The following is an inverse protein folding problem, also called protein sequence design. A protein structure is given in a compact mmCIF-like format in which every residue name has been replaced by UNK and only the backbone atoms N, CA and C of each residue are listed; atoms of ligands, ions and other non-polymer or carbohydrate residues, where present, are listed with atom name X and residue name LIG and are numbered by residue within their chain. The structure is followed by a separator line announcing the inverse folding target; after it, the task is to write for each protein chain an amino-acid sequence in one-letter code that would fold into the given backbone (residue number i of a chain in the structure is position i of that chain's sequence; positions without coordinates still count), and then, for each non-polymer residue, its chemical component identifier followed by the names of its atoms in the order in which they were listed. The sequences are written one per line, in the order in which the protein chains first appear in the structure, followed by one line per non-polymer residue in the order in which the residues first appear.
data_IF_963124045768
#
_entry.id   IF_963124045768
#
_cell.length_a   1.000
_cell.length_b   1.000
_cell.length_c   1.000
_cell.angle_alpha   90.00
_cell.angle_beta   90.00
_cell.angle_gamma   90.00
#
_symmetry.space_group_name_H-M   'P 1'
#
loop_
_entity.id
_entity.type
_entity.pdbx_description
1 polymer ?
#
# COMPACT_ATOMS: atom_id res chain seq x y z
N UNK A 1 4.12 22.62 -24.84
CA UNK A 1 3.49 21.60 -24.30
C UNK A 1 3.96 20.45 -23.31
N UNK A 2 2.94 20.53 -22.45
CA UNK A 2 3.53 18.84 -21.41
C UNK A 2 3.08 17.47 -22.38
N UNK A 3 4.15 16.93 -22.09
CA UNK A 3 4.33 15.75 -22.73
C UNK A 3 3.14 14.57 -21.95
N UNK A 4 2.44 13.71 -22.77
CA UNK A 4 0.95 13.06 -22.28
C UNK A 4 1.73 12.39 -21.44
N UNK A 5 3.11 11.69 -21.19
CA UNK A 5 3.79 10.77 -20.20
C UNK A 5 4.06 11.36 -18.89
N UNK A 6 4.36 12.90 -18.92
CA UNK A 6 3.97 13.21 -17.74
C UNK A 6 2.58 13.39 -16.71
N UNK A 7 1.75 13.36 -17.55
CA UNK A 7 0.18 13.86 -17.28
C UNK A 7 -0.10 12.43 -16.54
N UNK A 8 0.08 11.41 -17.47
CA UNK A 8 -0.52 9.90 -16.74
C UNK A 8 0.77 9.40 -15.97
N UNK A 9 1.92 9.61 -15.47
CA UNK A 9 2.67 10.01 -14.18
C UNK A 9 2.21 10.39 -13.08
N UNK A 10 1.93 11.80 -13.12
CA UNK A 10 0.98 12.74 -12.58
C UNK A 10 -0.30 12.44 -11.48
N UNK A 11 -1.54 11.61 -12.37
CA UNK A 11 -2.72 10.82 -12.18
C UNK A 11 -2.37 9.82 -11.47
N UNK A 12 -1.15 8.86 -11.74
CA UNK A 12 -0.95 7.84 -10.54
C UNK A 12 -0.41 8.27 -9.75
N UNK A 13 0.86 9.22 -9.42
CA UNK A 13 1.13 9.74 -8.12
C UNK A 13 0.05 10.00 -7.57
N UNK A 14 -0.93 11.02 -7.62
CA UNK A 14 -2.09 11.51 -7.28
C UNK A 14 -2.93 10.81 -7.00
N UNK A 15 -3.20 9.51 -7.78
CA UNK A 15 -3.72 8.30 -7.16
C UNK A 15 -2.86 7.33 -6.04
N UNK A 16 -1.84 7.28 -5.88
CA UNK A 16 -1.30 6.81 -5.16
C UNK A 16 -1.02 7.58 -3.69
N UNK A 17 -1.51 8.53 -3.99
CA UNK A 17 -0.91 9.63 -2.63
C UNK A 17 -2.02 10.35 -1.89
N UNK A 18 -3.06 10.76 -3.03
CA UNK A 18 -3.88 12.12 -2.52
C UNK A 18 -4.98 11.53 -2.12
N UNK A 19 -5.65 10.37 -2.33
CA UNK A 19 -7.00 9.56 -2.18
C UNK A 19 -7.30 9.15 -0.99
N UNK A 20 -6.29 9.24 -0.01
CA UNK A 20 -6.76 8.28 0.96
C UNK A 20 -6.93 6.88 1.17
N UNK A 21 -7.39 6.63 1.97
CA UNK A 21 -8.41 5.02 2.29
C UNK A 21 -9.50 4.66 0.86
N UNK A 22 -9.85 5.44 0.13
CA UNK A 22 -10.34 5.38 -1.09
C UNK A 22 -10.37 4.04 -1.46
N UNK A 23 -11.20 3.21 -2.01
CA UNK A 23 -10.97 2.15 -2.39
C UNK A 23 -10.29 2.04 -3.78
N UNK A 24 -10.09 2.78 -4.78
CA UNK A 24 -9.47 2.52 -6.11
C UNK A 24 -8.32 3.06 -5.69
N UNK A 25 -7.99 4.02 -4.89
CA UNK A 25 -6.33 4.57 -4.07
C UNK A 25 -5.83 3.33 -3.71
N UNK A 26 -6.58 2.34 -3.06
CA UNK A 26 -5.80 1.38 -2.93
C UNK A 26 -6.07 0.19 -3.38
N UNK A 27 -6.49 -0.20 -3.98
CA UNK A 27 -6.68 -0.87 -5.47
C UNK A 27 -5.22 -0.63 -6.44
N UNK A 28 -5.28 0.72 -6.60
CA UNK A 28 -3.55 1.28 -7.41
C UNK A 28 -3.02 0.77 -6.75
N UNK A 29 -2.98 1.23 -5.31
CA UNK A 29 -1.16 0.60 -4.31
C UNK A 29 -1.01 -0.53 -4.29
N UNK A 30 -2.05 -1.27 -4.18
CA UNK A 30 -2.37 -3.08 -4.46
C UNK A 30 -1.28 -3.59 -5.94
N UNK A 31 -1.61 -3.15 -6.76
CA UNK A 31 -1.76 -3.30 -7.93
C UNK A 31 0.04 -2.55 -8.20
N UNK A 32 0.34 -1.47 -8.16
CA UNK A 32 1.76 -1.42 -8.26
C UNK A 32 2.83 -1.86 -7.50
N UNK A 33 2.24 -2.21 -6.01
CA UNK A 33 2.95 -3.18 -5.00
C UNK A 33 3.26 -4.45 -5.99
N UNK A 34 2.92 -5.10 -6.41
CA UNK A 34 2.54 -6.50 -6.93
C UNK A 34 3.53 -6.42 -8.33
N UNK A 35 3.17 -5.21 -9.12
CA UNK A 35 4.08 -5.13 -10.39
C UNK A 35 5.20 -4.55 -10.11
N UNK A 36 5.62 -3.70 -9.19
CA UNK A 36 6.80 -3.53 -9.04
C UNK A 36 7.62 -5.03 -8.26
N UNK A 37 7.10 -5.78 -7.71
CA UNK A 37 7.83 -6.97 -7.45
C UNK A 37 7.84 -8.14 -8.54
N UNK A 38 7.07 -7.57 -9.38
CA UNK A 38 7.05 -8.89 -10.86
C UNK A 38 5.95 -10.19 -10.37
N UNK A 39 5.46 -10.02 -9.46
CA UNK A 39 4.62 -11.03 -9.31
C UNK A 39 3.44 -11.20 -9.93
N UNK A 40 2.47 -12.55 -10.00
CA UNK A 40 1.13 -12.74 -10.67
C UNK A 40 0.64 -12.33 -9.18
N UNK A 41 -1.14 -12.06 -9.58
CA UNK A 41 -1.58 -12.09 -8.57
C UNK A 41 -2.23 -13.26 -7.57
N UNK A 42 -1.77 -14.65 -7.98
CA UNK A 42 -1.84 -15.41 -7.26
C UNK A 42 -0.57 -15.47 -6.16
N UNK A 43 0.74 -15.69 -6.61
CA UNK A 43 1.76 -15.57 -6.26
C UNK A 43 2.17 -13.89 -5.49
N UNK A 44 1.06 -13.24 -5.81
CA UNK A 44 1.42 -11.79 -4.41
C UNK A 44 0.55 -12.50 -3.36
N UNK A 45 -0.47 -13.10 -3.61
CA UNK A 45 -1.77 -13.75 -2.49
C UNK A 45 -1.14 -14.62 -1.95
N UNK A 46 -0.69 -16.04 -2.41
CA UNK A 46 -0.28 -17.27 -1.60
C UNK A 46 0.96 -16.93 -1.01
N UNK A 47 1.97 -16.09 -1.21
CA UNK A 47 3.28 -15.83 -0.92
C UNK A 47 2.66 -15.13 1.01
N UNK A 48 1.67 -13.99 0.71
CA UNK A 48 0.97 -13.56 1.96
C UNK A 48 0.39 -14.62 2.66
N UNK A 49 -0.23 -15.84 2.86
CA UNK A 49 -1.05 -16.58 2.87
C UNK A 49 -2.24 -15.84 2.82
N UNK A 50 -2.75 -15.66 1.48
CA UNK A 50 -4.28 -15.63 0.94
C UNK A 50 -4.03 -16.34 -0.04
N UNK A 51 -5.52 -16.54 -0.58
CA UNK A 51 -5.73 -16.92 -1.89
C UNK A 51 -5.93 -16.20 -3.00
N UNK A 52 -5.61 -16.57 -3.92
CA UNK A 52 -6.04 -15.41 -5.26
C UNK A 52 -7.48 -14.92 -5.07
N UNK A 53 -8.25 -16.02 -5.10
CA UNK A 53 -9.75 -15.68 -4.87
C UNK A 53 -10.09 -14.43 -3.76
N UNK A 54 -9.36 -14.42 -2.75
CA UNK A 54 -9.34 -13.93 -1.44
C UNK A 54 -8.83 -12.55 -1.99
N UNK A 55 -7.50 -12.18 -2.46
CA UNK A 55 -7.02 -10.99 -3.09
C UNK A 55 -7.43 -10.59 -4.23
N UNK A 56 -7.83 -11.18 -5.09
CA UNK A 56 -8.53 -10.58 -6.35
C UNK A 56 -9.76 -9.23 -6.74
N UNK A 57 -10.69 -9.88 -5.96
CA UNK A 57 -11.77 -8.43 -5.49
C UNK A 57 -10.95 -7.11 -4.94
N UNK A 58 -9.81 -7.20 -3.78
CA UNK A 58 -9.15 -6.07 -3.51
C UNK A 58 -8.42 -5.66 -4.76
N UNK A 59 -7.72 -6.33 -5.50
CA UNK A 59 -7.20 -5.47 -6.66
C UNK A 59 -7.68 -4.89 -7.75
N UNK A 60 -8.90 -5.63 -7.51
CA UNK A 60 -10.51 -5.41 -8.83
C UNK A 60 -11.15 -3.98 -8.06
N UNK A 61 -11.29 -3.48 -7.28
CA UNK A 61 -12.04 -2.41 -6.60
C UNK A 61 -13.65 -3.12 -6.53
N UNK A 62 -13.23 -4.44 -6.03
CA UNK A 62 -15.02 -5.04 -5.72
C UNK A 62 -15.08 -5.34 -4.13
N UNK A 63 -14.14 -4.98 -3.81
CA UNK A 63 -13.61 -5.05 -2.24
C UNK A 63 -13.09 -4.22 -1.37
N UNK A 64 -13.39 -3.80 -0.21
CA UNK A 64 -12.65 -2.51 0.69
C UNK A 64 -11.07 -3.59 1.01
N UNK A 65 -10.00 -3.48 1.02
CA UNK A 65 -8.52 -4.39 1.74
C UNK A 65 -9.05 -4.37 2.88
N UNK A 66 -9.53 -5.78 3.36
CA UNK A 66 -9.96 -6.02 5.20
C UNK A 66 -8.64 -5.69 5.84
N UNK A 67 -8.33 -5.59 7.10
CA UNK A 67 -7.48 -5.33 7.98
C UNK A 67 -6.65 -6.79 7.93
N UNK A 68 -7.31 -7.33 7.87
CA UNK A 68 -6.82 -9.16 8.28
C UNK A 68 -5.82 -9.24 7.09
N UNK A 69 -6.11 -9.01 5.66
CA UNK A 69 -5.46 -9.56 4.33
C UNK A 69 -4.16 -8.33 4.75
N UNK A 70 -4.49 -7.17 4.84
CA UNK A 70 -3.50 -5.95 4.82
C UNK A 70 -2.36 -6.36 6.26
N UNK A 71 -2.55 -7.04 7.24
CA UNK A 71 -1.92 -7.35 7.80
C UNK A 71 -0.67 -8.53 7.11
N UNK A 72 -1.25 -9.75 6.80
CA UNK A 72 -0.76 -10.76 6.11
C UNK A 72 0.49 -10.10 4.96
N UNK A 73 -0.51 -8.88 3.86
CA UNK A 73 0.35 -8.30 3.05
C UNK A 73 2.01 -7.58 3.92
N UNK A 74 1.27 -6.96 5.07
CA UNK A 74 2.60 -6.19 5.31
C UNK A 74 3.67 -7.11 5.71
N UNK A 75 3.20 -8.28 6.61
CA UNK A 75 4.36 -9.22 6.90
C UNK A 75 4.83 -9.89 5.63
N UNK A 76 5.11 -10.34 4.96
CA UNK A 76 4.92 -10.94 3.77
C UNK A 76 5.63 -9.47 3.38
N UNK A 77 5.38 -8.91 2.33
CA UNK A 77 5.79 -7.60 1.49
C UNK A 77 6.33 -6.88 2.01
N UNK A 78 6.46 -6.46 3.46
CA UNK A 78 6.88 -5.06 3.97
C UNK A 78 6.03 -4.05 3.48
N UNK A 79 5.31 -4.18 2.88
CA UNK A 79 4.27 -2.80 2.48
C UNK A 79 3.50 -2.41 4.07
N UNK A 80 3.39 -0.77 4.65
CA UNK A 80 3.26 -0.43 5.86
C UNK A 80 1.54 -0.39 5.58
N UNK A 81 0.97 -0.31 6.69
CA UNK A 81 -0.82 -0.06 6.65
C UNK A 81 -0.74 1.18 6.23
N UNK A 82 0.05 1.78 6.72
CA UNK A 82 -0.01 3.72 6.19
C UNK A 82 0.05 3.79 4.19
N UNK A 83 0.69 2.81 4.12
CA UNK A 83 1.15 2.48 2.56
C UNK A 83 -0.29 2.29 2.06
N UNK A 84 -0.20 1.08 2.19
CA UNK A 84 -1.60 0.29 1.99
C UNK A 84 -2.93 1.43 2.11
N UNK A 85 -3.42 1.72 3.22
CA UNK A 85 -4.31 2.76 3.35
C UNK A 85 -4.78 4.36 2.53
N UNK A 86 -3.51 4.78 3.33
CA UNK A 86 -3.51 6.14 2.91
C UNK A 86 -2.31 5.99 1.59
N UNK A 87 -1.24 5.53 1.08
CA UNK A 87 -0.07 5.73 0.37
C UNK A 87 0.78 6.71 1.17
N UNK A 88 1.02 6.73 2.24
CA UNK A 88 2.14 7.57 3.01
C UNK A 88 3.62 6.42 2.88
N UNK A 89 4.52 7.27 2.19
CA UNK A 89 5.62 6.38 1.43
C UNK A 89 6.81 6.32 2.81
N UNK A 90 6.39 7.43 2.83
CA UNK A 90 7.99 8.25 4.56
C UNK A 90 7.13 9.21 5.29
N UNK A 91 7.85 9.30 7.02
CA UNK A 91 8.50 10.01 7.64
C UNK A 91 7.43 10.22 8.59
N UNK A 92 7.60 9.85 10.07
CA UNK A 92 6.85 10.68 10.96
C UNK A 92 7.09 11.54 11.56
N UNK A 93 6.54 12.62 12.22
CA UNK A 93 7.08 13.77 12.58
C UNK A 93 7.73 13.97 13.63
N UNK A 94 9.11 14.95 13.48
CA UNK A 94 9.90 14.76 14.46
C UNK A 94 9.51 14.29 15.73
N UNK A 95 8.67 15.38 15.89
CA UNK A 95 8.38 15.42 17.54
C UNK A 95 7.72 13.96 17.92
N UNK A 96 7.31 13.26 17.49
CA UNK A 96 6.36 11.74 17.27
C UNK A 96 7.57 11.05 17.86
N UNK A 97 8.55 11.00 16.71
CA UNK A 97 10.00 9.80 16.32
C UNK A 97 10.34 10.68 18.04
N UNK A 98 10.77 11.67 18.01
CA UNK A 98 11.64 11.86 19.37
C UNK A 98 10.92 11.34 20.71
N UNK A 99 10.05 11.65 20.84
CA UNK A 99 9.23 11.06 22.20
C UNK A 99 9.04 9.56 22.11
N UNK A 100 8.92 8.72 20.99
CA UNK A 100 8.82 7.10 20.81
C UNK A 100 10.01 7.10 21.33
N UNK A 101 11.16 7.38 21.19
CA UNK A 101 13.26 6.80 21.13
C UNK A 101 12.96 7.02 22.59
N UNK A 102 12.80 7.98 23.17
CA UNK A 102 13.29 8.60 24.50
C UNK A 102 11.90 7.54 25.43
N UNK A 103 10.94 6.96 25.38
CA UNK A 103 10.65 6.10 25.90
C UNK A 103 10.94 4.68 26.03
N UNK A 104 11.80 3.97 24.68
CA UNK A 104 12.33 2.80 24.17
C UNK A 104 13.40 2.42 25.25
N UNK A 105 14.28 3.49 25.76
CA UNK A 105 15.27 3.53 26.12
C UNK A 105 15.40 3.19 27.67
N UNK A 106 14.49 3.13 28.60
CA UNK A 106 14.38 3.02 29.97
C UNK A 106 14.04 1.55 29.87
N UNK A 107 14.69 0.87 29.95
CA UNK A 107 14.75 -0.84 30.95
C UNK A 107 15.94 -0.90 32.00
#
# INVERSE_FOLDING_TARGET
MVSAKNTFIDIVSNMLQNLGDHRDAVTARLKASREALGLSKKEFAEMAGLTEQVYGPFENARRDLSLSAAKKLRARHKLSLEFLYFGMIEDLPTRISTALRSNLSVK
#
